data_IF_890281541008
#
_entry.id   IF_890281541008
#
_cell.length_a   1.000
_cell.length_b   1.000
_cell.length_c   1.000
_cell.angle_alpha   90.00
_cell.angle_beta   90.00
_cell.angle_gamma   90.00
#
_symmetry.space_group_name_H-M   'P 1'
#
loop_
_entity.id
_entity.type
_entity.pdbx_description
1 polymer ?
#
# COMPACT_ATOMS: atom_id res chain seq x y z
N UNK A 1 12.70 -22.76 23.19
CA UNK A 1 12.73 -22.49 21.91
C UNK A 1 14.04 -22.77 21.07
N UNK A 2 14.31 -23.34 20.47
CA UNK A 2 15.86 -22.87 19.43
C UNK A 2 15.80 -22.26 19.04
N UNK A 3 17.37 -21.53 18.86
CA UNK A 3 17.91 -20.73 19.04
C UNK A 3 17.64 -19.34 17.54
N UNK A 4 17.71 -20.82 16.21
CA UNK A 4 17.05 -20.69 15.07
C UNK A 4 15.76 -19.92 14.94
N UNK A 5 14.74 -20.43 15.58
CA UNK A 5 13.55 -20.03 15.61
C UNK A 5 13.72 -18.58 16.17
N UNK A 6 14.23 -18.55 16.84
CA UNK A 6 14.19 -16.83 17.97
C UNK A 6 14.97 -16.21 16.94
N UNK A 7 15.98 -16.21 15.84
CA UNK A 7 16.55 -15.36 15.51
C UNK A 7 15.77 -15.39 14.36
N UNK A 8 14.91 -16.37 13.62
CA UNK A 8 14.08 -16.24 12.32
C UNK A 8 12.88 -15.02 12.68
N UNK A 9 12.16 -15.52 13.77
CA UNK A 9 10.94 -14.77 14.23
C UNK A 9 11.50 -12.69 14.65
N UNK A 10 12.98 -12.94 15.23
CA UNK A 10 14.00 -11.18 15.62
C UNK A 10 13.84 -10.83 14.14
N UNK A 11 14.80 -11.43 13.22
CA UNK A 11 14.67 -10.66 11.72
C UNK A 11 13.71 -10.73 10.58
N UNK A 12 12.26 -11.54 10.78
CA UNK A 12 11.29 -11.01 10.21
C UNK A 12 10.72 -9.75 10.97
N UNK A 13 10.67 -9.79 12.11
CA UNK A 13 9.62 -8.56 12.98
C UNK A 13 10.62 -7.25 12.55
N UNK A 14 11.75 -7.16 12.39
CA UNK A 14 12.99 -6.31 11.75
C UNK A 14 12.60 -6.12 10.47
N UNK A 15 12.10 -6.81 9.84
CA UNK A 15 11.94 -6.85 8.47
C UNK A 15 10.58 -6.07 8.31
N UNK A 16 10.04 -6.28 8.96
CA UNK A 16 8.63 -5.57 9.27
C UNK A 16 8.35 -4.80 9.52
N UNK A 17 9.28 -4.06 10.48
CA UNK A 17 9.51 -2.50 11.01
C UNK A 17 10.07 -1.94 9.60
N UNK A 18 10.94 -2.36 9.29
CA UNK A 18 12.05 -1.56 7.85
C UNK A 18 10.88 -0.99 6.78
N UNK A 19 10.31 -2.04 6.25
CA UNK A 19 9.42 -1.64 5.79
C UNK A 19 8.13 -1.00 5.66
N UNK A 20 7.74 -1.34 7.11
CA UNK A 20 6.75 -0.07 7.49
C UNK A 20 7.64 1.29 7.69
N UNK A 21 8.92 1.40 8.14
CA UNK A 21 9.29 2.89 8.25
C UNK A 21 9.86 3.59 7.11
N UNK A 22 10.26 2.32 5.71
CA UNK A 22 10.49 3.00 4.48
C UNK A 22 9.18 3.36 3.80
N UNK A 23 8.02 3.03 4.23
CA UNK A 23 6.74 2.96 3.30
C UNK A 23 6.48 4.45 4.27
N UNK A 24 6.68 4.77 5.46
CA UNK A 24 6.63 6.31 5.94
C UNK A 24 7.06 7.01 5.77
N UNK A 25 7.96 7.10 5.41
CA UNK A 25 9.27 7.55 4.41
C UNK A 25 8.79 8.17 3.08
N UNK A 26 8.49 6.79 2.17
CA UNK A 26 7.78 7.43 0.96
C UNK A 26 7.07 8.23 1.04
N UNK A 27 5.79 7.83 1.87
CA UNK A 27 4.50 8.74 1.85
C UNK A 27 5.03 9.92 2.35
N UNK A 28 5.88 10.66 3.45
CA UNK A 28 6.27 11.65 3.50
C UNK A 28 6.70 12.77 2.39
N UNK A 29 7.22 11.73 1.79
CA UNK A 29 8.13 12.67 0.75
C UNK A 29 6.85 12.46 -0.36
N UNK A 30 6.18 12.00 -1.13
CA UNK A 30 5.07 11.46 -1.81
C UNK A 30 3.81 11.67 -1.69
N UNK A 31 3.36 11.90 -0.84
CA UNK A 31 2.13 12.00 -0.12
C UNK A 31 0.96 11.08 -0.99
N UNK A 32 1.23 10.13 -1.48
CA UNK A 32 0.38 8.67 -1.82
C UNK A 32 0.45 8.42 -0.73
N UNK A 33 -0.96 7.90 -0.55
CA UNK A 33 -1.86 7.27 0.73
C UNK A 33 -1.94 5.97 0.15
N UNK A 34 -1.06 4.96 -0.68
CA UNK A 34 -0.90 3.90 -0.34
C UNK A 34 0.06 3.70 0.01
N UNK A 35 0.94 4.03 0.61
CA UNK A 35 1.97 4.26 1.03
C UNK A 35 1.47 4.12 2.58
N UNK A 36 0.57 4.78 3.02
CA UNK A 36 0.21 4.39 4.54
C UNK A 36 -0.66 3.30 5.07
N UNK A 37 -1.44 2.97 3.49
CA UNK A 37 -1.76 1.47 3.64
C UNK A 37 -0.96 0.78 3.85
N UNK A 38 0.11 0.59 2.84
CA UNK A 38 1.00 -0.18 3.06
C UNK A 38 2.06 -0.76 4.31
N UNK A 39 2.09 0.72 5.32
CA UNK A 39 3.15 0.74 6.10
C UNK A 39 2.01 0.39 7.31
N UNK A 40 0.67 0.07 7.47
CA UNK A 40 -0.29 -0.29 8.67
C UNK A 40 -0.46 -1.84 8.01
N UNK A 41 -0.31 -2.14 6.98
CA UNK A 41 -0.20 -3.64 6.45
C UNK A 41 0.77 -4.21 7.54
N UNK A 42 2.17 -3.88 7.44
CA UNK A 42 3.39 -4.49 8.06
C UNK A 42 3.77 -3.85 9.14
N UNK A 43 3.09 -3.02 9.85
CA UNK A 43 2.93 -2.65 11.52
C UNK A 43 2.04 -3.76 11.85
N UNK A 44 0.81 -4.22 11.35
CA UNK A 44 -0.20 -5.17 12.01
C UNK A 44 0.56 -6.54 11.81
N UNK A 45 0.74 -6.72 11.40
CA UNK A 45 2.19 -7.78 10.72
C UNK A 45 3.57 -8.09 12.18
N UNK A 46 3.62 -6.88 12.54
CA UNK A 46 4.99 -6.56 13.27
C UNK A 46 3.88 -6.95 14.61
N UNK A 47 3.11 -6.02 14.85
CA UNK A 47 2.36 -6.54 16.23
C UNK A 47 1.70 -7.94 16.83
N UNK A 48 1.36 -8.44 15.58
CA UNK A 48 1.16 -9.92 15.67
C UNK A 48 2.04 -10.70 15.82
N UNK A 49 3.06 -10.64 15.21
CA UNK A 49 4.25 -11.41 14.79
C UNK A 49 4.53 -11.34 16.54
N UNK A 50 5.06 -10.36 16.93
CA UNK A 50 5.36 -9.70 18.42
C UNK A 50 4.52 -10.69 19.62
N UNK A 51 3.36 -10.33 19.30
CA UNK A 51 2.37 -11.47 20.11
C UNK A 51 1.95 -12.75 20.37
N UNK A 52 2.53 -13.58 19.30
CA UNK A 52 2.90 -14.83 19.10
C UNK A 52 4.43 -14.82 19.73
N UNK A 53 5.49 -14.48 19.04
CA UNK A 53 6.55 -14.10 20.30
C UNK A 53 6.63 -14.62 21.63
N UNK A 54 5.50 -13.46 22.42
CA UNK A 54 5.36 -13.00 23.37
C UNK A 54 4.79 -14.69 23.97
N UNK A 55 3.69 -15.13 23.59
CA UNK A 55 3.30 -16.36 24.07
C UNK A 55 3.78 -17.48 24.14
N UNK A 56 4.60 -17.40 22.75
CA UNK A 56 5.68 -18.73 22.64
C UNK A 56 7.05 -18.54 23.66
N UNK A 57 7.54 -17.44 23.77
CA UNK A 57 8.56 -17.29 25.41
C UNK A 57 7.55 -17.42 26.41
N UNK A 58 6.62 -17.29 26.59
CA UNK A 58 5.89 -17.43 28.36
C UNK A 58 5.83 -18.80 28.25
N UNK A 59 4.84 -19.58 27.03
CA UNK A 59 5.03 -20.50 27.52
C UNK A 59 6.62 -22.12 27.81
N UNK A 60 7.33 -21.20 27.98
CA UNK A 60 8.91 -21.91 27.93
C UNK A 60 8.85 -21.92 29.25
N UNK A 61 7.80 -21.66 30.27
CA UNK A 61 8.03 -20.93 31.65
C UNK A 61 7.64 -22.45 32.48
N UNK A 62 8.56 -23.03 32.87
CA UNK A 62 7.94 -24.22 33.89
C UNK A 62 6.64 -24.11 34.66
N UNK A 63 6.36 -22.88 35.65
CA UNK A 63 4.96 -23.08 36.16
C UNK A 63 3.72 -22.96 34.63
N UNK A 64 3.89 -22.62 33.48
CA UNK A 64 2.69 -22.54 32.48
C UNK A 64 2.58 -24.07 32.21
N UNK A 65 3.43 -24.81 31.94
CA UNK A 65 3.59 -25.97 31.54
C UNK A 65 2.60 -26.98 32.11
N UNK A 66 2.59 -27.14 33.40
CA UNK A 66 1.99 -28.00 34.23
C UNK A 66 0.27 -27.64 34.01
N UNK A 67 -0.28 -26.58 33.65
CA UNK A 67 -1.77 -25.99 33.34
C UNK A 67 -2.71 -26.16 32.11
N UNK A 68 -1.78 -26.27 31.12
CA UNK A 68 -2.18 -26.23 29.65
C UNK A 68 -2.59 -27.60 28.75
N UNK A 69 -3.24 -28.12 29.02
CA UNK A 69 -3.65 -29.38 28.49
C UNK A 69 -4.67 -29.05 27.08
N UNK A 70 -4.90 -28.01 27.03
CA UNK A 70 -5.82 -27.47 25.94
C UNK A 70 -5.16 -25.81 25.51
N UNK A 71 -4.81 -26.09 23.80
CA UNK A 71 -4.59 -25.25 23.21
C UNK A 71 -5.04 -23.91 23.58
N UNK A 72 -5.29 -23.02 24.21
CA UNK A 72 -5.91 -21.86 24.92
C UNK A 72 -5.69 -20.70 23.83
N UNK A 73 -6.60 -19.83 23.26
CA UNK A 73 -6.85 -18.44 22.40
C UNK A 73 -6.28 -17.53 22.90
N UNK A 74 -4.79 -17.42 23.77
CA UNK A 74 -4.19 -16.60 24.03
C UNK A 74 -4.77 -14.78 23.30
N UNK A 75 -4.93 -13.81 24.18
CA UNK A 75 -5.06 -12.52 24.11
C UNK A 75 -6.12 -11.89 22.65
N UNK A 76 -7.16 -12.73 22.94
CA UNK A 76 -8.13 -12.42 21.84
C UNK A 76 -8.54 -11.36 21.64
N UNK A 77 -8.25 -10.39 22.29
CA UNK A 77 -8.77 -8.98 21.99
C UNK A 77 -7.48 -8.09 21.14
N UNK A 78 -6.39 -8.59 21.72
CA UNK A 78 -5.39 -8.10 20.87
C UNK A 78 -5.54 -8.88 19.22
N UNK A 79 -5.31 -10.03 19.17
CA UNK A 79 -5.82 -10.84 17.79
C UNK A 79 -6.35 -10.23 17.10
N UNK A 80 -8.21 -10.07 17.57
CA UNK A 80 -8.96 -9.28 17.02
C UNK A 80 -8.51 -7.70 16.18
N UNK A 81 -7.84 -6.69 17.32
CA UNK A 81 -7.58 -5.33 16.73
C UNK A 81 -6.50 -5.76 15.67
N UNK A 82 -5.81 -6.33 16.24
CA UNK A 82 -4.73 -6.44 14.61
C UNK A 82 -5.07 -7.21 13.48
N UNK A 83 -6.00 -8.18 13.66
CA UNK A 83 -6.75 -8.83 12.37
C UNK A 83 -7.58 -7.75 11.44
N UNK A 84 -8.04 -6.81 12.52
CA UNK A 84 -8.47 -5.50 11.78
C UNK A 84 -7.75 -4.69 11.02
N UNK A 85 -7.11 -4.25 11.53
CA UNK A 85 -6.05 -3.08 11.16
C UNK A 85 -5.46 -3.75 10.23
N UNK A 86 -5.34 -5.47 9.94
CA UNK A 86 -4.42 -6.11 8.82
C UNK A 86 -5.39 -6.00 7.99
N UNK A 87 -6.69 -6.54 7.39
CA UNK A 87 -7.94 -6.49 7.05
C UNK A 87 -8.27 -5.24 5.87
N UNK A 88 -8.51 -4.21 7.21
CA UNK A 88 -8.53 -2.78 6.30
C UNK A 88 -7.06 -2.17 5.76
N UNK A 89 -6.07 -2.56 6.38
CA UNK A 89 -4.91 -2.33 5.48
C UNK A 89 -4.79 -2.82 3.69
N UNK A 90 -5.08 -3.91 3.77
CA UNK A 90 -5.42 -4.77 2.62
C UNK A 90 -6.59 -4.15 1.63
N UNK A 91 -7.32 -4.02 2.37
CA UNK A 91 -8.93 -3.10 1.82
C UNK A 91 -8.04 -1.96 1.04
N UNK A 92 -7.53 -0.81 1.88
CA UNK A 92 -7.17 0.26 1.41
C UNK A 92 -6.28 0.32 0.57
N UNK A 93 -5.38 -0.49 0.11
CA UNK A 93 -3.89 -0.90 -0.64
C UNK A 93 -4.75 -1.28 -2.00
N UNK A 94 -5.53 -1.98 -2.05
CA UNK A 94 -6.54 -2.64 -3.28
C UNK A 94 -7.48 -2.03 -3.80
N UNK A 95 -8.22 -0.50 -2.76
CA UNK A 95 -8.88 -0.14 -3.20
C UNK A 95 -8.18 1.58 -3.48
N UNK A 96 -7.07 1.80 -3.36
CA UNK A 96 -6.52 3.04 -3.66
C UNK A 96 -5.73 2.73 -4.89
N UNK A 97 -5.25 1.28 -5.53
CA UNK A 97 -4.47 0.97 -6.65
C UNK A 97 -5.62 0.86 -7.29
N UNK A 98 -6.93 0.62 -7.30
CA UNK A 98 -8.56 0.44 -8.84
C UNK A 98 -8.95 1.84 -8.79
N UNK A 99 -8.36 2.71 -7.87
CA UNK A 99 -8.42 3.99 -7.99
C UNK A 99 -10.25 4.37 -7.31
N UNK A 100 -10.61 3.95 -6.59
CA UNK A 100 -11.89 3.89 -6.37
C UNK A 100 -12.54 3.46 -4.77
N UNK A 101 -11.04 4.34 -3.57
CA UNK A 101 -11.37 3.88 -2.40
C UNK A 101 -12.66 5.30 -2.29
N UNK A 102 -13.48 4.60 -1.54
CA UNK A 102 -14.60 4.93 -0.41
C UNK A 102 -14.56 4.14 0.80
N UNK A 103 -14.91 4.79 1.56
CA UNK A 103 -14.71 4.56 3.10
C UNK A 103 -15.65 3.37 3.33
N UNK A 104 -17.20 3.30 2.94
CA UNK A 104 -17.73 2.25 2.98
C UNK A 104 -17.41 1.17 2.35
N UNK A 105 -16.72 1.10 1.30
CA UNK A 105 -16.01 -0.25 0.66
C UNK A 105 -15.23 -0.66 0.97
N UNK A 106 -14.10 -0.08 2.25
CA UNK A 106 -13.49 -0.74 3.10
C UNK A 106 -14.40 -1.26 4.47
N UNK A 107 -15.00 -0.46 4.93
CA UNK A 107 -15.76 -0.74 5.99
C UNK A 107 -16.72 -2.31 6.15
N UNK A 108 -17.67 -2.02 5.03
CA UNK A 108 -18.72 -2.68 5.05
C UNK A 108 -17.91 -4.42 4.84
N UNK A 109 -17.27 -4.89 3.84
CA UNK A 109 -16.11 -6.08 4.17
C UNK A 109 -15.51 -6.67 5.75
N UNK A 110 -14.40 -5.25 5.65
CA UNK A 110 -13.83 -5.43 7.08
C UNK A 110 -14.86 -5.54 8.51
N UNK A 111 -16.37 -5.01 8.12
CA UNK A 111 -16.83 -4.67 9.81
C UNK A 111 -17.38 -5.97 9.72
N UNK A 112 -18.02 -6.66 8.44
CA UNK A 112 -18.61 -8.00 8.22
C UNK A 112 -17.42 -8.89 9.05
N UNK A 113 -16.27 -9.16 8.67
CA UNK A 113 -15.41 -10.25 9.27
C UNK A 113 -15.17 -9.95 10.63
N UNK A 114 -14.89 -9.04 11.07
CA UNK A 114 -14.85 -8.07 12.49
C UNK A 114 -16.17 -8.50 13.23
N UNK A 115 -17.26 -8.60 12.66
CA UNK A 115 -18.50 -9.42 13.55
C UNK A 115 -18.31 -10.78 13.38
N UNK A 116 -17.91 -11.18 12.53
CA UNK A 116 -17.76 -13.04 12.60
C UNK A 116 -16.22 -13.21 13.90
N UNK A 117 -15.11 -12.71 13.58
CA UNK A 117 -14.37 -12.63 14.44
C UNK A 117 -14.44 -12.97 15.89
N UNK A 118 -15.40 -11.39 16.23
CA UNK A 118 -16.01 -10.86 17.41
C UNK A 118 -17.09 -12.14 18.19
N UNK A 119 -17.54 -12.51 17.40
CA UNK A 119 -18.95 -13.70 17.60
C UNK A 119 -18.21 -15.40 18.11
N UNK A 120 -17.07 -15.24 17.40
CA UNK A 120 -15.91 -16.03 17.58
C UNK A 120 -15.25 -16.25 18.84
N UNK A 121 -14.49 -15.08 19.24
CA UNK A 121 -13.89 -14.72 20.21
C UNK A 121 -14.92 -14.75 21.33
N UNK A 122 -16.26 -14.32 21.45
CA UNK A 122 -16.83 -14.02 22.84
C UNK A 122 -17.73 -15.42 22.81
N UNK A 123 -18.25 -16.41 21.87
CA UNK A 123 -18.75 -17.44 21.84
C UNK A 123 -18.24 -18.86 21.81
N UNK A 124 -16.98 -18.60 21.60
CA UNK A 124 -16.83 -20.21 21.23
C UNK A 124 -15.23 -19.88 21.50
N UNK A 125 -15.06 -19.98 23.17
CA UNK A 125 -13.86 -20.29 24.09
C UNK A 125 -12.89 -21.67 23.96
N UNK A 126 -11.74 -21.51 23.36
CA UNK A 126 -10.67 -22.72 23.20
C UNK A 126 -11.06 -23.74 22.42
N UNK A 127 -11.70 -23.73 21.44
CA UNK A 127 -11.75 -24.63 20.08
C UNK A 127 -11.00 -24.39 19.18
N UNK A 128 -10.42 -25.53 18.66
CA UNK A 128 -9.54 -25.63 17.53
C UNK A 128 -10.49 -24.99 16.52
N UNK A 129 -11.90 -25.36 16.24
CA UNK A 129 -12.75 -24.31 14.88
C UNK A 129 -12.66 -23.13 15.44
N UNK A 130 -12.63 -22.31 16.72
CA UNK A 130 -12.83 -21.22 17.00
C UNK A 130 -11.78 -20.48 16.39
N UNK A 131 -10.44 -21.21 16.34
CA UNK A 131 -9.07 -20.47 15.62
C UNK A 131 -9.30 -20.67 14.34
N UNK A 132 -9.42 -21.81 13.65
CA UNK A 132 -9.52 -21.94 11.87
C UNK A 132 -10.52 -20.93 11.94
N UNK A 133 -11.99 -20.44 12.60
CA UNK A 133 -12.72 -19.65 11.75
C UNK A 133 -11.87 -18.35 12.01
N UNK A 134 -11.18 -18.05 13.36
CA UNK A 134 -11.17 -16.46 13.09
C UNK A 134 -10.05 -16.38 12.20
N UNK A 135 -8.68 -17.48 11.85
CA UNK A 135 -7.96 -16.84 11.30
C UNK A 135 -8.32 -16.98 9.61
N UNK A 136 -9.60 -18.00 9.41
CA UNK A 136 -10.15 -18.62 7.62
C UNK A 136 -10.43 -17.55 7.76
N UNK A 137 -11.20 -16.54 8.36
CA UNK A 137 -12.35 -15.43 8.12
C UNK A 137 -11.35 -14.04 7.47
N UNK A 138 -10.36 -14.35 8.16
CA UNK A 138 -9.11 -13.45 7.52
C UNK A 138 -8.61 -13.41 6.07
N UNK A 139 -8.16 -14.69 6.14
CA UNK A 139 -7.91 -14.90 4.72
C UNK A 139 -8.76 -14.85 3.45
N UNK A 140 -10.24 -15.29 4.23
CA UNK A 140 -10.98 -14.69 2.79
C UNK A 140 -11.50 -13.48 2.92
N UNK A 141 -11.12 -12.78 3.81
CA UNK A 141 -11.20 -11.29 3.54
C UNK A 141 -10.39 -10.44 2.64
N UNK A 142 -9.29 -11.17 2.78
CA UNK A 142 -8.05 -10.94 1.43
C UNK A 142 -8.47 -11.21 0.37
N UNK A 143 -8.83 -12.71 0.00
CA UNK A 143 -8.84 -13.41 -0.82
C UNK A 143 -10.39 -12.55 -1.73
N UNK A 144 -11.36 -12.09 -0.90
CA UNK A 144 -11.91 -10.96 -1.65
C UNK A 144 -11.50 -9.49 -2.52
N UNK A 145 -10.43 -9.36 -1.36
CA UNK A 145 -10.07 -7.95 -2.11
C UNK A 145 -9.32 -7.99 -3.09
N UNK A 146 -8.77 -9.17 -3.49
CA UNK A 146 -8.07 -9.64 -4.27
C UNK A 146 -8.89 -9.96 -5.73
N UNK A 147 -10.39 -10.44 -5.26
CA UNK A 147 -11.12 -10.86 -6.00
C UNK A 147 -11.79 -9.73 -6.73
N UNK A 148 -12.07 -9.11 -5.70
CA UNK A 148 -12.31 -7.37 -6.13
C UNK A 148 -11.68 -6.77 -7.05
N UNK A 149 -10.12 -6.76 -6.48
CA UNK A 149 -9.31 -6.16 -7.99
C UNK A 149 -9.19 -6.76 -9.24
N UNK A 150 -9.64 -8.06 -9.14
CA UNK A 150 -9.80 -8.91 -10.47
C UNK A 150 -11.33 -8.36 -11.17
N UNK A 151 -12.40 -8.19 -10.48
CA UNK A 151 -13.01 -7.96 -10.76
C UNK A 151 -13.39 -6.19 -11.52
N UNK A 152 -12.46 -5.65 -10.81
CA UNK A 152 -12.90 -4.70 -10.99
C UNK A 152 -11.67 -4.21 -12.54
N UNK A 153 -10.08 -5.05 -12.82
CA UNK A 153 -9.74 -4.87 -13.51
C UNK A 153 -10.71 -5.63 -15.11
N UNK A 154 -11.50 -6.64 -15.32
CA UNK A 154 -12.20 -7.10 -16.07
C UNK A 154 -13.65 -5.72 -16.31
N UNK A 155 -14.52 -5.33 -15.04
CA UNK A 155 -14.61 -4.33 -15.29
C UNK A 155 -14.76 -2.78 -15.89
N UNK A 156 -13.18 -2.73 -16.04
CA UNK A 156 -12.54 -0.96 -16.47
C UNK A 156 -12.62 -0.82 -17.84
N UNK A 157 -13.32 -0.16 -18.13
CA UNK A 157 -13.21 0.57 -19.67
C UNK A 157 -12.60 1.55 -19.79
N UNK A 158 -11.70 2.09 -18.96
CA UNK A 158 -10.71 3.04 -18.78
C UNK A 158 -8.89 2.24 -18.92
N UNK A 159 -8.86 2.68 -20.47
CA UNK A 159 -7.55 1.97 -21.11
C UNK A 159 -6.35 2.78 -20.17
N UNK A 160 -6.01 3.61 -19.85
CA UNK A 160 -5.01 4.22 -19.12
C UNK A 160 -4.88 3.16 -17.65
N UNK A 161 -6.02 3.31 -16.88
CA UNK A 161 -6.31 2.20 -15.76
C UNK A 161 -6.07 0.70 -16.38
N UNK A 162 -6.35 0.11 -17.04
CA UNK A 162 -5.96 -1.06 -17.47
C UNK A 162 -4.47 -1.61 -17.68
N UNK A 163 -4.21 -0.06 -18.33
CA UNK A 163 -2.79 -0.56 -18.69
C UNK A 163 -1.99 -0.09 -17.09
N UNK A 164 -2.41 0.34 -16.14
CA UNK A 164 -1.85 0.45 -15.02
C UNK A 164 -2.12 -0.86 -14.02
N UNK A 165 -2.92 -1.41 -14.17
CA UNK A 165 -3.35 -2.67 -13.78
C UNK A 165 -2.21 -4.11 -14.47
N UNK A 166 -2.03 -3.64 -15.44
CA UNK A 166 -1.36 -4.49 -16.12
C UNK A 166 -0.07 -4.65 -16.08
N UNK A 167 0.73 -3.80 -15.12
CA UNK A 167 1.97 -3.44 -15.37
C UNK A 167 2.03 -5.02 -13.60
N UNK A 168 1.26 -4.61 -12.38
CA UNK A 168 1.16 -5.35 -11.70
C UNK A 168 0.35 -6.80 -12.12
N UNK A 169 0.28 -7.16 -13.09
CA UNK A 169 -0.40 -8.95 -13.65
C UNK A 169 0.60 -10.11 -12.42
N UNK A 170 1.78 -10.07 -12.49
CA UNK A 170 2.63 -10.95 -12.15
C UNK A 170 3.01 -10.80 -10.26
N UNK A 171 2.67 -9.67 -9.64
CA UNK A 171 2.82 -9.48 -8.49
C UNK A 171 1.50 -10.57 -7.91
N UNK A 172 0.37 -9.93 -8.49
CA UNK A 172 -1.29 -10.13 -8.56
C UNK A 172 -0.94 -12.07 -8.51
N UNK A 173 -0.67 -12.39 -9.75
CA UNK A 173 -0.60 -13.33 -9.73
C UNK A 173 -0.13 -14.62 -8.81
N UNK A 174 1.26 -14.15 -8.40
CA UNK A 174 2.44 -14.72 -7.14
C UNK A 174 1.17 -14.43 -5.40
N UNK A 175 0.90 -13.08 -5.58
CA UNK A 175 0.19 -13.25 -4.45
C UNK A 175 -0.83 -14.46 -4.09
N UNK A 176 -1.88 -14.15 -5.50
CA UNK A 176 -3.14 -15.03 -5.40
C UNK A 176 -2.74 -16.31 -4.89
N UNK A 177 -1.57 -16.63 -5.38
CA UNK A 177 -0.85 -18.26 -5.60
C UNK A 177 -0.53 -18.86 -3.67
N UNK A 178 0.08 -17.52 -3.46
CA UNK A 178 0.55 -17.76 -1.95
C UNK A 178 -0.58 -17.57 -1.04
N UNK A 179 -1.39 -16.40 -1.33
CA UNK A 179 -2.74 -16.50 -0.12
C UNK A 179 -3.95 -18.21 -0.36
N UNK A 180 -3.78 -18.54 -1.28
CA UNK A 180 -4.25 -19.86 -1.29
C UNK A 180 -3.35 -20.67 -0.81
N UNK A 181 -2.22 -20.82 -0.90
CA UNK A 181 -0.88 -21.62 0.09
C UNK A 181 -1.12 -21.73 1.36
N UNK A 182 -1.63 -20.39 1.54
CA UNK A 182 -1.39 -19.56 3.35
C UNK A 182 -2.84 -20.51 3.95
N UNK A 183 -4.03 -20.32 3.00
CA UNK A 183 -5.46 -20.73 3.42
C UNK A 183 -5.45 -22.40 3.69
N UNK A 184 -4.42 -23.13 2.75
CA UNK A 184 -4.57 -24.20 2.91
C UNK A 184 -3.04 -24.68 3.54
N UNK A 185 -2.43 -24.28 3.79
CA UNK A 185 -1.41 -24.48 5.31
C UNK A 185 -1.67 -24.20 6.46
N UNK A 186 -3.20 -22.87 6.86
CA UNK A 186 -3.92 -22.86 8.10
C UNK A 186 -4.66 -23.99 8.53
N UNK A 187 -5.40 -24.59 7.05
CA UNK A 187 -6.29 -25.51 7.49
C UNK A 187 -5.92 -27.20 8.15
N UNK A 188 -4.16 -27.08 7.02
CA UNK A 188 -4.10 -28.53 7.09
C UNK A 188 -3.14 -28.31 8.50
N UNK A 189 -2.91 -27.15 9.16
CA UNK A 189 -2.14 -27.16 10.24
C UNK A 189 -2.98 -27.54 11.69
N UNK A 190 -4.06 -26.48 11.36
CA UNK A 190 -5.42 -26.10 12.84
C UNK A 190 -6.30 -27.52 12.92
N UNK A 191 -6.25 -28.18 11.24
CA UNK A 191 -7.64 -29.20 11.55
C UNK A 191 -6.87 -30.61 11.73
N UNK A 192 -5.58 -30.79 10.89
CA UNK A 192 -5.33 -32.39 10.56
C UNK A 192 -3.47 -32.68 11.46
N UNK A 193 -3.00 -31.58 11.74
CA UNK A 193 -1.67 -31.90 12.10
C UNK A 193 -1.64 -31.65 13.41
N UNK A 194 -2.37 -30.30 14.20
CA UNK A 194 -2.64 -29.87 15.04
C UNK A 194 -1.56 -30.04 16.82
N UNK A 195 -0.54 -30.01 16.70
CA UNK A 195 0.14 -30.42 17.66
C UNK A 195 -0.09 -30.52 18.52
N UNK A 196 0.27 -31.72 19.45
CA UNK A 196 0.11 -31.06 21.45
C UNK A 196 1.38 -30.45 21.76
N UNK A 197 0.53 -29.30 22.44
CA UNK A 197 1.70 -28.64 23.38
C UNK A 197 2.74 -28.95 23.56
N UNK A 198 2.58 -30.31 24.35
CA UNK A 198 4.01 -31.19 25.15
C UNK A 198 5.08 -30.83 24.04
N UNK A 199 4.76 -31.15 22.86
CA UNK A 199 5.75 -31.64 21.51
C UNK A 199 6.40 -29.98 21.06
N UNK A 200 7.34 -29.63 21.84
CA UNK A 200 8.21 -28.29 21.34
C UNK A 200 9.03 -28.77 20.21
N UNK A 201 8.77 -29.65 19.24
CA UNK A 201 8.90 -30.02 17.87
C UNK A 201 8.66 -28.83 16.57
N UNK A 202 9.80 -29.17 15.54
CA UNK A 202 9.18 -28.86 14.42
C UNK A 202 7.99 -28.52 13.78
N UNK A 203 7.17 -29.14 13.90
CA UNK A 203 5.40 -29.18 13.77
C UNK A 203 5.03 -27.86 14.27
N UNK A 204 5.01 -27.75 16.22
CA UNK A 204 4.22 -26.68 16.75
C UNK A 204 4.88 -25.41 15.93
N UNK A 205 6.19 -25.24 15.74
CA UNK A 205 6.63 -23.96 15.53
C UNK A 205 5.98 -23.61 14.23
N UNK A 206 6.05 -24.78 13.43
CA UNK A 206 5.31 -24.54 11.89
C UNK A 206 3.87 -24.10 11.59
N UNK A 207 3.20 -24.40 12.73
CA UNK A 207 1.71 -24.04 13.25
C UNK A 207 1.09 -23.05 13.73
N UNK A 208 2.39 -22.33 14.52
CA UNK A 208 1.79 -21.01 15.04
C UNK A 208 2.50 -20.50 14.35
N UNK A 209 3.66 -20.16 12.84
CA UNK A 209 4.09 -19.19 12.82
C UNK A 209 4.11 -19.18 11.26
N UNK A 210 3.13 -19.58 10.83
CA UNK A 210 2.48 -20.25 9.23
C UNK A 210 3.57 -19.54 8.08
N UNK A 211 4.66 -20.51 7.78
CA UNK A 211 5.51 -20.20 6.74
C UNK A 211 5.49 -19.48 5.15
N UNK A 212 3.79 -20.03 4.43
CA UNK A 212 3.37 -19.74 3.62
C UNK A 212 3.43 -18.53 3.80
N UNK A 213 2.42 -17.74 4.85
CA UNK A 213 1.81 -16.51 5.39
C UNK A 213 3.26 -15.09 5.03
N UNK A 214 4.57 -16.15 6.34
CA UNK A 214 6.04 -15.33 6.69
C UNK A 214 5.83 -15.09 5.01
N UNK A 215 5.97 -16.04 3.91
CA UNK A 215 6.78 -15.70 2.75
C UNK A 215 5.91 -14.76 1.86
N UNK A 216 4.73 -15.10 2.26
CA UNK A 216 3.72 -14.02 1.37
C UNK A 216 4.19 -12.72 2.01
N UNK A 217 4.43 -12.04 2.86
CA UNK A 217 4.67 -11.20 3.72
C UNK A 217 6.02 -10.53 3.57
N UNK A 218 7.34 -11.52 3.39
CA UNK A 218 8.15 -11.14 2.59
C UNK A 218 8.60 -10.55 0.94
N UNK A 219 7.49 -11.50 0.43
CA UNK A 219 7.32 -11.07 -0.71
C UNK A 219 7.14 -9.67 -1.24
N UNK A 220 5.63 -9.36 -0.18
CA UNK A 220 5.25 -7.67 -0.54
C UNK A 220 6.33 -6.96 0.12
N UNK A 221 6.87 -7.05 1.31
CA UNK A 221 8.13 -6.47 1.60
C UNK A 221 9.07 -6.02 0.81
N UNK A 222 9.84 -6.85 0.07
CA UNK A 222 10.61 -6.63 -0.96
C UNK A 222 9.85 -5.76 -2.26
N UNK A 223 8.68 -5.85 -2.64
CA UNK A 223 7.78 -5.14 -3.74
C UNK A 223 8.03 -3.40 -2.61
N UNK A 224 7.69 -3.72 -1.32
CA UNK A 224 7.17 -2.39 -1.16
C UNK A 224 7.80 -1.18 -0.78
N UNK A 225 9.08 -1.98 -0.44
CA UNK A 225 10.71 -1.23 -0.34
C UNK A 225 11.37 -1.44 -1.30
N UNK A 226 11.12 -1.38 -2.72
CA UNK A 226 11.59 -1.25 -3.78
C UNK A 226 10.71 0.01 -4.37
N UNK A 227 9.90 -0.19 -4.28
CA UNK A 227 8.85 0.81 -4.72
C UNK A 227 8.80 2.50 -3.91
N UNK A 228 9.26 2.13 -2.82
CA UNK A 228 9.75 3.19 -1.79
C UNK A 228 11.11 3.78 -1.78
N UNK A 229 12.08 3.05 -2.03
CA UNK A 229 12.94 3.50 -2.40
C UNK A 229 13.38 4.02 -4.00
N UNK A 230 12.73 3.42 -4.55
CA UNK A 230 12.38 4.07 -6.40
C UNK A 230 11.99 5.72 -5.71
N UNK A 231 10.49 5.67 -5.50
CA UNK A 231 9.92 7.01 -5.21
C UNK A 231 11.02 7.92 -4.20
N UNK A 232 12.00 7.11 -2.95
CA UNK A 232 12.52 7.98 -2.43
C UNK A 232 13.99 8.80 -3.18
N UNK A 233 14.08 8.20 -3.87
CA UNK A 233 15.34 8.22 -5.21
C UNK A 233 15.37 9.29 -6.22
N UNK A 234 13.74 9.50 -6.89
CA UNK A 234 13.40 10.22 -7.75
C UNK A 234 13.18 11.68 -6.92
N UNK A 235 12.62 12.04 -5.77
CA UNK A 235 12.66 13.05 -5.21
C UNK A 235 13.92 13.37 -4.29
N UNK A 236 14.99 12.76 -4.24
CA UNK A 236 16.43 12.59 -3.87
C UNK A 236 17.27 13.76 -4.67
N UNK A 237 17.04 13.60 -6.21
CA UNK A 237 17.28 14.52 -7.09
C UNK A 237 16.62 15.43 -7.74
N UNK A 238 15.33 15.70 -7.18
CA UNK A 238 14.60 16.50 -8.00
C UNK A 238 13.86 17.23 -6.38
N UNK A 239 14.69 18.43 -5.36
CA UNK A 239 14.38 19.03 -4.38
C UNK A 239 12.64 19.42 -4.55
N UNK A 240 11.65 18.90 -3.75
CA UNK A 240 9.88 19.96 -3.78
C UNK A 240 10.16 21.02 -3.73
N UNK A 241 9.96 21.14 -5.37
CA UNK A 241 9.34 22.54 -5.54
C UNK A 241 8.13 22.58 -4.77
N UNK A 242 8.37 23.58 -3.68
CA UNK A 242 7.90 23.23 -1.95
C UNK A 242 5.91 22.67 -2.12
N UNK A 243 5.47 22.29 -1.60
CA UNK A 243 4.16 22.13 -1.15
C UNK A 243 3.10 22.25 -2.06
N UNK A 244 3.03 21.30 -3.16
CA UNK A 244 2.22 21.63 -3.75
C UNK A 244 0.81 21.70 -3.70
N UNK A 245 -0.41 22.23 -3.56
CA UNK A 245 -1.51 22.19 -2.87
C UNK A 245 -2.46 21.53 -4.22
N UNK A 246 -3.06 21.27 -3.59
CA UNK A 246 -4.43 20.47 -4.81
C UNK A 246 -4.49 21.50 -6.26
N UNK A 247 -4.41 22.83 -5.62
CA UNK A 247 -5.17 23.66 -6.73
C UNK A 247 -3.78 23.86 -7.37
N UNK A 248 -2.42 23.73 -7.19
CA UNK A 248 -1.02 23.71 -7.75
C UNK A 248 -0.97 22.04 -8.77
N UNK A 249 -1.60 20.95 -8.19
CA UNK A 249 -1.29 20.17 -9.00
C UNK A 249 -2.20 19.93 -9.72
N UNK A 250 -3.28 20.61 -9.80
CA UNK A 250 -4.20 20.76 -10.80
C UNK A 250 -3.25 21.31 -12.72
N UNK A 251 -2.87 22.93 -11.56
CA UNK A 251 -2.34 23.26 -12.20
C UNK A 251 -1.61 23.23 -13.74
N UNK A 252 -0.31 22.33 -12.68
CA UNK A 252 0.26 21.31 -13.68
C UNK A 252 0.01 20.36 -14.25
N UNK A 253 -0.96 19.80 -14.06
CA UNK A 253 -1.58 18.65 -14.75
C UNK A 253 -1.95 19.23 -16.36
N UNK A 254 -2.73 20.56 -15.66
CA UNK A 254 -3.48 21.38 -17.43
C UNK A 254 -2.26 21.73 -18.04
N UNK A 255 -1.16 22.70 -17.49
CA UNK A 255 -0.11 22.89 -17.92
C UNK A 255 0.34 21.76 -19.14
N UNK A 256 0.62 20.64 -18.47
CA UNK A 256 1.15 19.48 -19.26
C UNK A 256 0.14 18.88 -20.29
N UNK A 257 -1.18 18.80 -20.30
CA UNK A 257 -2.35 18.72 -21.24
C UNK A 257 -2.34 20.00 -22.42
N UNK A 258 -2.02 21.12 -22.08
CA UNK A 258 -2.01 22.21 -22.84
C UNK A 258 -1.08 22.19 -23.38
N UNK A 259 0.20 22.20 -23.36
CA UNK A 259 1.73 21.97 -24.12
C UNK A 259 1.84 20.75 -24.74
N UNK A 260 0.80 19.69 -24.30
CA UNK A 260 0.99 18.26 -25.28
C UNK A 260 -0.06 18.49 -26.28
N UNK A 261 -1.17 18.92 -26.18
CA UNK A 261 -2.14 19.29 -27.21
C UNK A 261 -1.36 20.50 -28.56
N UNK A 262 -0.66 21.68 -27.77
CA UNK A 262 -0.47 22.27 -28.68
C UNK A 262 1.35 22.24 -29.16
N UNK A 263 1.63 21.01 -28.99
CA UNK A 263 3.16 20.64 -29.50
C UNK A 263 4.11 21.34 -28.78
N UNK A 264 3.94 22.49 -27.23
CA UNK A 264 5.11 23.14 -27.10
C UNK A 264 6.06 22.50 -26.43
N UNK A 265 7.64 22.72 -26.96
CA UNK A 265 8.70 22.15 -26.40
C UNK A 265 8.88 22.42 -24.71
N UNK A 266 9.90 21.46 -24.45
CA UNK A 266 10.00 21.82 -22.73
C UNK A 266 10.48 22.94 -22.63
N UNK A 267 11.19 24.03 -23.11
CA UNK A 267 11.55 25.70 -23.24
C UNK A 267 10.06 26.54 -22.81
N UNK A 268 9.39 26.49 -24.42
CA UNK A 268 8.03 27.19 -24.22
C UNK A 268 7.02 26.35 -22.93
N UNK A 269 6.94 25.21 -22.70
CA UNK A 269 6.48 25.18 -21.28
C UNK A 269 6.83 25.97 -20.35
N UNK A 270 8.15 26.38 -19.84
CA UNK A 270 8.87 26.79 -18.84
C UNK A 270 7.93 28.47 -19.13
N UNK A 271 8.30 28.98 -20.39
CA UNK A 271 7.88 30.59 -20.70
C UNK A 271 6.57 30.51 -20.70
N UNK A 272 5.83 29.23 -20.78
CA UNK A 272 3.92 29.51 -20.28
C UNK A 272 3.60 29.54 -19.17
N UNK A 273 4.17 28.73 -18.19
CA UNK A 273 3.89 28.87 -16.99
C UNK A 273 4.35 29.98 -16.47
N UNK A 274 5.45 30.87 -16.75
CA UNK A 274 5.60 32.50 -15.99
C UNK A 274 4.87 33.40 -16.80
N UNK A 275 4.15 33.07 -18.22
CA UNK A 275 2.89 34.02 -18.47
C UNK A 275 1.97 33.59 -18.01
N UNK A 276 1.33 32.48 -17.51
CA UNK A 276 0.11 31.99 -16.59
C UNK A 276 0.37 32.94 -14.98
N UNK A 277 1.47 33.29 -14.50
CA UNK A 277 1.50 34.05 -13.52
C UNK A 277 1.73 35.02 -13.39
N UNK A 278 1.67 35.62 -14.88
CA UNK A 278 1.23 37.02 -14.80
C UNK A 278 2.78 37.76 -15.11
N UNK A 279 3.96 37.19 -15.21
CA UNK A 279 5.05 37.96 -15.32
C UNK A 279 5.40 38.53 -16.84
N UNK A 280 6.03 39.52 -16.72
CA UNK A 280 6.26 40.44 -18.14
C UNK A 280 7.24 39.53 -18.86
N UNK A 281 7.51 39.48 -20.24
CA UNK A 281 8.87 39.14 -20.74
C UNK A 281 10.08 39.54 -20.20
N UNK A 282 10.47 40.63 -19.36
CA UNK A 282 11.74 40.61 -18.84
C UNK A 282 12.07 40.18 -17.59
N UNK A 283 10.76 39.93 -16.40
CA UNK A 283 10.99 39.26 -15.49
C UNK A 283 11.15 37.63 -16.22
N UNK A 284 10.46 37.13 -17.25
CA UNK A 284 10.47 35.82 -17.71
C UNK A 284 11.95 35.81 -18.09
N UNK A 285 12.41 36.52 -18.80
CA UNK A 285 14.23 36.53 -19.10
C UNK A 285 14.60 36.41 -17.81
N UNK A 286 14.66 37.43 -16.75
CA UNK A 286 15.66 37.40 -15.72
C UNK A 286 15.34 35.82 -15.04
N UNK A 287 14.16 35.19 -14.93
CA UNK A 287 13.63 34.24 -14.20
C UNK A 287 14.43 32.89 -14.62
N UNK A 288 14.56 32.70 -16.58
CA UNK A 288 15.10 31.69 -16.86
C UNK A 288 16.74 31.65 -17.16
N UNK A 289 17.05 33.24 -16.89
CA UNK A 289 18.49 33.19 -17.37
C UNK A 289 18.46 33.39 -18.96
N UNK A 290 18.00 34.20 -19.50
CA UNK A 290 17.67 34.09 -21.24
C UNK A 290 17.50 35.78 -21.51
N UNK A 291 17.82 35.28 -22.70
CA UNK A 291 17.83 36.90 -23.50
C UNK A 291 16.57 37.63 -23.68
N UNK A 292 15.86 38.87 -23.23
CA UNK A 292 14.52 39.12 -24.20
C UNK A 292 14.16 39.06 -25.31
N UNK A 293 15.23 38.56 -26.68
CA UNK A 293 15.26 38.69 -27.53
C UNK A 293 14.76 36.79 -27.89
N UNK A 294 14.92 35.97 -26.99
CA UNK A 294 15.39 34.76 -26.74
C UNK A 294 13.80 34.50 -26.50
N UNK A 295 13.34 35.33 -24.96
CA UNK A 295 11.83 35.05 -24.59
C UNK A 295 10.67 35.42 -25.20
N UNK A 296 10.87 36.86 -26.64
CA UNK A 296 10.24 36.99 -27.46
C UNK A 296 9.75 35.90 -28.43
N UNK A 297 10.90 35.23 -28.63
CA UNK A 297 10.81 34.20 -29.85
C UNK A 297 10.01 33.25 -29.50
N UNK A 298 10.17 32.84 -27.90
CA UNK A 298 9.31 31.74 -27.48
C UNK A 298 7.99 32.04 -26.89
N UNK A 299 7.46 33.28 -26.79
CA UNK A 299 6.01 33.37 -26.94
C UNK A 299 5.86 33.95 -27.82
N UNK A 300 6.45 34.27 -28.75
CA UNK A 300 5.69 34.30 -30.49
C UNK A 300 5.37 32.71 -30.95
N UNK A 301 6.23 31.49 -30.89
CA UNK A 301 6.09 30.49 -30.73
C UNK A 301 4.57 29.99 -30.28
N UNK A 302 4.73 30.17 -29.45
CA UNK A 302 3.61 30.05 -28.28
C UNK A 302 2.56 30.19 -28.49
N UNK A 303 2.40 31.40 -28.98
CA UNK A 303 1.16 32.35 -29.51
C UNK A 303 0.70 31.34 -30.85
N UNK A 304 1.64 31.33 -31.99
CA UNK A 304 1.67 30.10 -33.06
C UNK A 304 0.93 29.05 -32.98
N UNK A 305 1.21 28.44 -31.86
CA UNK A 305 1.19 26.59 -32.07
C UNK A 305 0.05 26.50 -31.21
N UNK A 306 -0.32 28.07 -30.14
CA UNK A 306 -1.69 27.93 -29.70
C UNK A 306 -2.97 28.49 -30.38
N UNK A 307 -2.93 29.19 -32.01
CA UNK A 307 -3.50 29.52 -32.80
C UNK A 307 -4.28 31.30 -31.98
N UNK A 308 -3.52 31.73 -30.83
CA UNK A 308 -3.66 33.18 -30.62
C UNK A 308 -3.39 33.93 -30.88
N UNK A 309 -3.30 35.28 -30.61
CA UNK A 309 -2.41 37.16 -31.39
C UNK A 309 -2.67 37.30 -30.19
N UNK A 310 -2.78 37.03 -28.76
CA UNK A 310 -2.45 37.85 -27.39
C UNK A 310 -2.37 36.79 -26.57
N UNK A 311 -1.07 37.79 -25.66
CA UNK A 311 -1.78 37.30 -24.56
C UNK A 311 -2.88 36.94 -23.58
N UNK A 312 -4.42 38.20 -24.02
CA UNK A 312 -5.44 37.81 -23.14
C UNK A 312 -5.61 36.28 -23.85
N UNK A 313 -5.92 36.24 -25.15
CA UNK A 313 -6.39 35.09 -25.79
C UNK A 313 -5.55 33.77 -25.39
N UNK A 314 -4.48 34.24 -25.23
CA UNK A 314 -3.84 32.62 -24.49
C UNK A 314 -4.46 32.30 -23.52
N UNK A 315 -4.57 33.58 -22.06
CA UNK A 315 -4.87 32.98 -20.94
C UNK A 315 -6.36 32.54 -21.27
N UNK A 316 -7.23 33.12 -22.12
CA UNK A 316 -8.54 32.55 -22.22
C UNK A 316 -8.39 31.28 -22.94
N UNK A 317 -7.71 31.07 -23.97
CA UNK A 317 -7.59 29.75 -24.03
C UNK A 317 -7.45 28.83 -23.45
N UNK A 318 -6.32 29.03 -22.44
CA UNK A 318 -5.46 28.25 -21.38
C UNK A 318 -6.93 27.74 -20.33
N UNK A 319 -8.10 28.90 -20.04
CA UNK A 319 -9.06 28.50 -19.00
C UNK A 319 -10.40 28.40 -19.51
N UNK A 320 -10.22 28.75 -20.78
CA UNK A 320 -11.88 28.13 -21.27
C UNK A 320 -11.79 26.63 -21.52
N UNK A 321 -10.36 25.64 -21.46
CA UNK A 321 -10.70 24.16 -21.13
C UNK A 321 -10.86 23.56 -20.12
N UNK A 322 -11.08 23.81 -19.32
CA UNK A 322 -11.70 23.61 -17.74
C UNK A 322 -13.05 23.33 -17.85
#
# INVERSE_FOLDING_TARGET
MNEVWFCYTMLFILMCLFSASMSLSAYFVSHRTTYLGVMAFFLAFCLETSLIFLDEYSYLKPETLAEIVTFPFMHPWFKLAFSTLFIMSVWWVVLEYVERRTWLRIAVPCGICVLVQAVVVVAVQDSRLSQWIFYGVRDLCVASALAYGFWAYRRTGDEALRQHLLRMRKPYLVFAVMITLVFVEDSVMMYYLAPHITDLSFTYHLSERNMCENAAVIFCAVLAIRSAADTLSIRFHEPPTGATTKVQQRAHTQLARYADRHALTPRERDVLALLLEGKDNQNIASALTLSLGTVKAHVHNIYHKAGVGSRQQLLQSFWKED
#
